data_IF_974783913877
#
_entry.id   IF_974783913877
#
_cell.length_a   1.000
_cell.length_b   1.000
_cell.length_c   1.000
_cell.angle_alpha   90.00
_cell.angle_beta   90.00
_cell.angle_gamma   90.00
#
_symmetry.space_group_name_H-M   'P 1'
#
loop_
_entity.id
_entity.type
_entity.pdbx_description
1 polymer ?
#
# COMPACT_ATOMS: atom_id res chain seq x y z
N UNK A 1 17.84 -14.58 20.05
CA UNK A 1 17.94 -13.28 20.05
C UNK A 1 16.74 -12.92 19.03
N UNK A 2 16.11 -11.86 19.55
CA UNK A 2 15.22 -11.23 17.95
C UNK A 2 16.17 -10.09 17.24
N UNK A 3 16.08 -9.71 16.73
CA UNK A 3 17.09 -8.81 15.69
C UNK A 3 15.52 -8.62 14.72
N UNK A 4 15.81 -6.75 14.65
CA UNK A 4 15.01 -6.06 13.73
C UNK A 4 16.08 -5.12 12.66
N UNK A 5 15.74 -5.82 11.03
CA UNK A 5 16.70 -5.70 10.12
C UNK A 5 15.84 -4.54 8.98
N UNK A 6 16.22 -3.33 8.91
CA UNK A 6 15.68 -2.55 7.79
C UNK A 6 15.84 -3.20 6.54
N UNK A 7 14.50 -2.87 5.82
CA UNK A 7 14.82 -3.49 4.14
C UNK A 7 15.28 -2.00 4.28
N UNK A 8 16.52 -1.68 3.03
CA UNK A 8 16.65 -0.53 2.70
C UNK A 8 16.18 0.13 1.59
N UNK A 9 15.87 -0.87 0.63
CA UNK A 9 15.61 -0.22 -0.99
C UNK A 9 14.16 -0.10 -0.85
N UNK A 10 13.34 0.12 0.28
CA UNK A 10 11.60 0.76 0.28
C UNK A 10 11.58 1.89 0.31
N UNK A 11 10.88 2.52 -0.67
CA UNK A 11 10.81 4.37 -0.46
C UNK A 11 9.90 4.51 -0.10
N UNK A 12 9.03 3.90 0.76
CA UNK A 12 7.99 4.67 1.42
C UNK A 12 6.49 4.56 0.84
N UNK A 13 5.47 4.81 2.00
CA UNK A 13 3.83 5.05 1.11
C UNK A 13 3.56 6.20 0.82
N UNK A 14 4.67 7.14 1.55
CA UNK A 14 4.03 8.53 1.28
C UNK A 14 5.03 9.03 0.09
N UNK A 15 4.24 9.73 -1.13
CA UNK A 15 4.59 10.51 -2.26
C UNK A 15 6.00 9.47 -2.64
N UNK A 16 5.76 8.11 -3.12
CA UNK A 16 6.42 6.73 -3.61
C UNK A 16 5.83 6.33 -4.38
N UNK A 17 6.40 5.14 -5.43
CA UNK A 17 5.00 4.54 -5.79
C UNK A 17 4.28 3.58 -5.32
N UNK A 18 4.45 3.37 -4.27
CA UNK A 18 3.84 2.80 -3.27
C UNK A 18 2.41 3.72 -2.94
N UNK A 19 2.38 5.09 -3.14
CA UNK A 19 1.43 5.99 -2.65
C UNK A 19 -0.19 5.49 -3.44
N UNK A 20 -1.19 5.34 -2.36
CA UNK A 20 -2.26 5.06 -2.81
C UNK A 20 -3.12 6.38 -4.03
N UNK A 21 -2.67 7.57 -3.57
CA UNK A 21 -3.44 8.54 -4.11
C UNK A 21 -3.52 8.75 -5.74
N UNK A 22 -2.57 9.17 -6.26
CA UNK A 22 -2.00 8.97 -7.96
C UNK A 22 -2.86 7.50 -8.46
N UNK A 23 -2.12 6.62 -8.12
CA UNK A 23 -2.44 5.04 -8.51
C UNK A 23 -3.94 4.53 -8.18
N UNK A 24 -4.38 4.84 -7.25
CA UNK A 24 -6.26 4.75 -7.28
C UNK A 24 -6.69 5.14 -8.20
N UNK A 25 -6.25 6.80 -8.72
CA UNK A 25 -6.85 7.50 -9.57
C UNK A 25 -6.70 6.55 -10.53
N UNK A 26 -5.71 6.36 -10.98
CA UNK A 26 -5.11 5.53 -12.53
C UNK A 26 -6.59 4.20 -12.69
N UNK A 27 -6.35 3.59 -11.74
CA UNK A 27 -7.39 2.34 -11.37
C UNK A 27 -8.80 2.16 -11.38
N UNK A 28 -9.47 3.45 -10.93
CA UNK A 28 -10.43 4.22 -10.76
C UNK A 28 -10.74 4.57 -12.27
N UNK A 29 -10.05 5.68 -12.75
CA UNK A 29 -10.37 6.04 -14.17
C UNK A 29 -10.06 4.68 -14.77
N UNK A 30 -9.06 3.61 -14.97
CA UNK A 30 -9.26 2.28 -15.66
C UNK A 30 -10.87 1.73 -15.73
N UNK A 31 -11.31 1.34 -14.40
CA UNK A 31 -12.45 1.00 -14.47
C UNK A 31 -13.73 1.51 -14.79
N UNK A 32 -14.09 3.04 -15.10
CA UNK A 32 -14.68 3.86 -15.75
C UNK A 32 -14.66 3.56 -17.08
N UNK A 33 -13.79 3.54 -17.64
CA UNK A 33 -13.74 3.32 -19.41
C UNK A 33 -13.09 1.70 -19.79
N UNK A 34 -13.37 1.25 -18.87
CA UNK A 34 -13.88 -0.51 -18.80
C UNK A 34 -14.98 -0.95 -19.00
N UNK A 35 -15.29 -1.75 -18.28
CA UNK A 35 -16.68 -2.83 -17.88
C UNK A 35 -17.49 -1.95 -16.96
N UNK A 36 -17.27 -1.34 -16.59
CA UNK A 36 -18.41 -0.10 -15.62
C UNK A 36 -18.41 0.91 -16.41
N UNK A 37 -19.27 1.34 -16.80
CA UNK A 37 -20.02 2.76 -17.83
C UNK A 37 -20.31 3.72 -16.57
N UNK A 38 -19.92 4.63 -16.28
CA UNK A 38 -19.93 5.69 -15.40
C UNK A 38 -19.89 5.49 -14.00
N UNK A 39 -18.69 4.67 -13.60
CA UNK A 39 -18.00 4.27 -12.11
C UNK A 39 -18.00 5.50 -11.35
N UNK A 40 -17.81 6.84 -11.59
CA UNK A 40 -17.50 8.06 -10.87
C UNK A 40 -18.60 8.46 -10.44
N UNK A 41 -19.82 8.08 -10.53
CA UNK A 41 -21.22 8.51 -10.34
C UNK A 41 -21.54 7.61 -8.74
N UNK A 42 -20.39 7.03 -8.20
CA UNK A 42 -20.94 6.45 -6.80
C UNK A 42 -20.25 7.29 -6.06
N UNK A 43 -21.47 7.91 -5.06
CA UNK A 43 -21.44 8.52 -3.88
C UNK A 43 -20.67 8.14 -2.89
N UNK A 44 -19.90 7.52 -2.67
CA UNK A 44 -19.13 7.03 -1.84
C UNK A 44 -17.29 6.66 -2.60
N UNK A 45 -17.09 7.14 -3.59
CA UNK A 45 -15.84 6.44 -4.26
C UNK A 45 -14.65 7.03 -3.57
N UNK A 46 -14.93 8.09 -2.68
CA UNK A 46 -13.89 8.79 -1.58
C UNK A 46 -13.95 7.40 -0.53
N UNK A 47 -14.25 6.49 -0.49
CA UNK A 47 -14.18 5.44 0.62
C UNK A 47 -13.66 4.10 -0.09
N UNK A 48 -12.90 4.58 -1.22
CA UNK A 48 -12.55 3.29 -2.00
C UNK A 48 -10.76 3.45 -1.97
N UNK A 49 -10.22 2.12 -2.06
CA UNK A 49 -8.59 2.14 -1.86
C UNK A 49 -8.19 0.58 -2.34
N UNK A 50 -7.22 0.37 -1.91
CA UNK A 50 -6.20 -0.87 -1.89
C UNK A 50 -6.80 -1.71 -0.93
N UNK A 51 -8.09 -1.42 -0.28
CA UNK A 51 -8.27 -1.98 0.93
C UNK A 51 -6.91 -1.73 2.50
N UNK A 52 -7.41 -2.05 3.42
CA UNK A 52 -7.29 -2.19 5.01
C UNK A 52 -5.92 -2.42 5.19
N UNK A 53 -5.60 -3.77 4.85
CA UNK A 53 -4.44 -4.06 4.44
C UNK A 53 -3.43 -3.86 3.61
N UNK A 54 -3.21 -3.31 2.91
CA UNK A 54 -2.59 -2.91 1.52
C UNK A 54 -1.19 -2.92 1.93
N UNK A 55 -1.15 -2.09 2.94
CA UNK A 55 0.35 -1.80 3.63
C UNK A 55 1.26 -2.94 3.94
N UNK A 56 0.14 -3.93 4.52
CA UNK A 56 0.60 -5.10 5.53
C UNK A 56 0.99 -5.96 4.61
N UNK A 57 0.36 -6.21 3.56
CA UNK A 57 0.59 -6.91 2.54
C UNK A 57 2.00 -6.78 1.31
N UNK A 58 2.26 -5.44 1.42
CA UNK A 58 3.66 -4.76 0.75
C UNK A 58 4.70 -5.20 1.95
N UNK A 59 4.59 -4.74 2.80
CA UNK A 59 5.08 -4.78 3.60
C UNK A 59 5.62 -6.22 4.26
N UNK A 60 4.78 -7.42 4.13
CA UNK A 60 5.20 -8.46 4.28
C UNK A 60 6.34 -8.79 2.65
N UNK A 61 5.59 -8.88 1.59
CA UNK A 61 6.32 -9.29 1.07
C UNK A 61 7.93 -8.92 0.76
N UNK A 62 8.31 -7.72 0.72
CA UNK A 62 9.61 -6.56 0.95
C UNK A 62 10.40 -7.82 2.31
N UNK A 63 9.91 -7.98 3.48
CA UNK A 63 10.71 -8.49 4.71
C UNK A 63 10.80 -9.58 4.24
N UNK A 64 9.83 -10.51 3.48
CA UNK A 64 10.11 -12.19 3.00
C UNK A 64 11.04 -12.49 1.81
N UNK A 65 10.82 -11.30 0.84
CA UNK A 65 12.63 -11.13 -0.22
C UNK A 65 13.80 -10.64 0.31
N UNK A 66 13.91 -9.81 1.27
CA UNK A 66 15.02 -9.40 1.89
C UNK A 66 15.32 -10.20 2.86
N UNK A 67 14.28 -11.32 3.21
CA UNK A 67 14.88 -12.14 4.51
C UNK A 67 15.84 -14.12 3.51
N UNK A 68 15.13 -13.59 2.32
CA UNK A 68 15.74 -14.52 0.57
C UNK A 68 17.61 -14.05 0.80
N UNK A 69 17.83 -12.95 0.44
CA UNK A 69 18.48 -11.85 0.12
C UNK A 69 19.72 -12.27 1.21
N UNK A 70 19.06 -11.68 2.78
CA UNK A 70 20.20 -12.58 3.81
C UNK A 70 20.38 -13.83 3.98
N UNK A 71 19.26 -15.14 3.98
CA UNK A 71 19.56 -16.26 3.67
C UNK A 71 20.68 -16.99 2.65
N UNK A 72 20.65 -16.03 1.70
CA UNK A 72 21.48 -16.18 0.05
C UNK A 72 22.75 -15.83 0.63
N UNK A 73 22.67 -14.69 1.00
CA UNK A 73 24.14 -13.83 1.33
C UNK A 73 25.54 -14.21 2.41
N UNK A 74 24.57 -14.35 3.79
CA UNK A 74 25.26 -14.47 5.05
C UNK A 74 25.54 -15.94 4.89
N UNK A 75 24.51 -16.80 4.83
CA UNK A 75 24.91 -18.00 4.96
C UNK A 75 25.07 -18.78 6.67
N UNK A 76 24.22 -18.00 7.49
CA UNK A 76 24.01 -18.03 8.72
C UNK A 76 22.50 -18.36 9.33
N UNK A 77 22.23 -19.93 9.86
CA UNK A 77 21.25 -19.97 10.51
C UNK A 77 19.86 -18.20 11.40
N UNK A 78 19.22 -18.05 10.42
CA UNK A 78 18.76 -16.68 11.34
C UNK A 78 17.34 -17.31 10.97
N UNK A 79 16.33 -17.45 11.43
CA UNK A 79 15.01 -17.65 11.24
C UNK A 79 14.39 -16.51 11.20
N UNK A 80 13.27 -16.31 9.89
CA UNK A 80 12.63 -14.95 10.02
C UNK A 80 11.07 -15.42 10.63
N UNK A 81 11.09 -14.54 11.55
CA UNK A 81 9.52 -15.17 12.42
C UNK A 81 8.62 -13.66 11.90
N UNK A 82 8.68 -12.72 11.07
CA UNK A 82 7.93 -11.46 10.66
C UNK A 82 8.36 -10.34 10.71
N UNK A 83 7.66 -8.99 10.28
CA UNK A 83 8.26 -7.95 9.58
C UNK A 83 7.01 -6.94 10.71
N UNK A 84 7.51 -5.45 10.47
CA UNK A 84 6.89 -4.25 10.95
C UNK A 84 7.17 -3.51 10.50
N UNK A 85 6.32 -2.41 10.57
CA UNK A 85 6.17 -0.92 9.61
C UNK A 85 6.54 0.10 10.73
N UNK A 86 7.75 1.02 10.72
CA UNK A 86 7.81 2.22 11.61
C UNK A 86 7.89 3.03 10.79
N UNK A 87 6.01 3.84 11.31
CA UNK A 87 5.83 4.67 10.51
C UNK A 87 5.93 6.56 11.22
N UNK A 88 6.90 6.95 10.86
CA UNK A 88 6.95 8.08 11.56
C UNK A 88 5.66 9.01 12.30
N UNK A 89 5.50 9.53 13.54
CA UNK A 89 4.29 10.05 14.30
C UNK A 89 4.19 11.42 13.46
N UNK A 90 4.98 12.53 13.18
CA UNK A 90 5.33 13.48 12.22
C UNK A 90 5.58 13.61 10.86
N UNK A 91 5.13 14.33 10.09
CA UNK A 91 5.41 14.50 8.66
C UNK A 91 6.75 15.40 8.64
N UNK A 92 8.04 14.34 8.98
CA UNK A 92 9.38 14.95 9.37
C UNK A 92 10.30 15.09 7.79
N UNK A 93 9.45 15.22 6.63
CA UNK A 93 10.37 14.40 5.35
C UNK A 93 10.90 12.80 5.56
N UNK A 94 10.22 11.91 6.79
CA UNK A 94 10.52 10.46 7.28
C UNK A 94 9.25 9.86 6.52
N UNK A 95 9.50 9.00 5.36
CA UNK A 95 8.57 8.11 5.14
C UNK A 95 8.21 6.95 6.12
N UNK A 96 7.42 6.09 5.72
CA UNK A 96 7.56 4.82 6.42
C UNK A 96 8.75 3.42 5.86
N UNK A 97 9.15 3.00 7.17
CA UNK A 97 10.13 2.19 6.98
C UNK A 97 9.42 0.51 7.39
N UNK A 98 10.20 -0.69 6.52
CA UNK A 98 9.90 -1.94 6.67
C UNK A 98 11.10 -2.36 7.21
N UNK A 99 10.99 -2.96 8.38
CA UNK A 99 11.88 -3.89 9.52
C UNK A 99 11.34 -5.60 8.96
N UNK A 100 12.39 -6.24 8.65
CA UNK A 100 12.11 -7.90 8.71
C UNK A 100 12.69 -8.30 9.95
N UNK A 101 12.11 -8.93 11.15
CA UNK A 101 12.52 -9.88 12.22
C UNK A 101 12.29 -11.26 11.87
N UNK A 102 13.94 -11.27 12.44
CA UNK A 102 14.29 -12.38 12.81
C UNK A 102 15.18 -12.92 14.52
N UNK A 103 14.64 -14.48 14.62
CA UNK A 103 14.95 -14.84 15.76
C UNK A 103 16.79 -15.37 15.15
N UNK A 104 17.69 -15.19 15.73
CA UNK A 104 19.02 -15.17 15.96
C UNK A 104 19.51 -16.25 17.17
N UNK A 105 19.48 -17.63 17.17
CA UNK A 105 20.29 -18.59 17.65
C UNK A 105 21.62 -18.54 18.88
N UNK A 106 22.32 -17.74 17.63
CA UNK A 106 23.77 -17.57 17.58
C UNK A 106 23.82 -16.56 17.34
N UNK A 107 24.14 -15.36 18.20
CA UNK A 107 24.38 -13.90 17.88
C UNK A 107 25.48 -13.54 17.68
N UNK A 108 26.50 -14.33 18.50
CA UNK A 108 28.31 -14.53 18.64
C UNK A 108 29.00 -15.03 16.54
N UNK A 109 27.90 -16.16 16.37
CA UNK A 109 27.93 -16.34 15.25
C UNK A 109 27.99 -15.61 14.17
N UNK A 110 26.59 -15.11 14.23
CA UNK A 110 26.17 -13.69 12.99
C UNK A 110 27.36 -13.01 13.13
N UNK A 111 27.98 -12.19 14.30
CA UNK A 111 28.82 -11.09 14.39
C UNK A 111 30.27 -11.46 13.93
N UNK A 112 30.39 -12.66 14.20
CA UNK A 112 31.59 -13.33 13.16
C UNK A 112 31.89 -13.64 12.08
N UNK A 113 30.61 -13.44 11.56
CA UNK A 113 30.55 -14.11 10.25
C UNK A 113 30.54 -12.89 9.08
N UNK A 114 29.78 -11.79 10.03
CA UNK A 114 29.60 -10.43 9.41
C UNK A 114 30.81 -9.53 9.33
N UNK A 115 31.75 -9.93 10.53
CA UNK A 115 32.96 -9.40 10.61
C UNK A 115 34.41 -10.06 9.58
N UNK A 116 33.69 -11.57 9.19
CA UNK A 116 34.77 -11.60 8.31
C UNK A 116 34.33 -11.30 7.06
N UNK A 117 32.84 -11.57 6.37
CA UNK A 117 32.82 -10.87 5.26
C UNK A 117 32.90 -9.77 5.10
N UNK A 118 32.63 -8.62 5.96
CA UNK A 118 33.05 -7.16 6.22
C UNK A 118 34.52 -7.06 5.90
N UNK A 119 35.50 -8.07 6.59
CA UNK A 119 36.84 -7.51 6.60
C UNK A 119 37.70 -8.13 4.76
N UNK A 120 36.45 -9.01 3.72
CA UNK A 120 36.82 -9.03 2.70
C UNK A 120 37.60 -7.81 2.05
N UNK A 121 38.45 -7.76 1.10
CA UNK A 121 39.35 -6.52 0.25
C UNK A 121 38.18 -6.09 -0.68
N UNK A 122 37.88 -7.12 -1.44
CA UNK A 122 36.17 -6.39 -2.18
C UNK A 122 35.62 -6.00 -1.12
N UNK A 123 35.07 -5.74 -0.08
CA UNK A 123 34.31 -4.69 0.48
C UNK A 123 34.17 -4.29 1.32
N UNK A 124 35.22 -4.14 2.87
CA UNK A 124 36.16 -3.67 3.08
C UNK A 124 36.64 -2.44 3.08
N UNK A 125 36.76 -1.66 2.11
CA UNK A 125 36.59 -0.21 1.51
C UNK A 125 36.02 0.59 1.09
N UNK A 126 34.87 -0.20 0.59
CA UNK A 126 33.76 0.44 0.32
C UNK A 126 32.73 0.61 1.48
N UNK A 127 32.45 -0.41 2.02
CA UNK A 127 31.36 -1.01 3.26
C UNK A 127 32.18 0.69 4.54
N UNK A 128 33.68 0.59 4.84
CA UNK A 128 33.86 1.90 5.71
C UNK A 128 33.63 3.11 5.08
N UNK A 129 33.55 3.05 3.44
CA UNK A 129 32.96 4.65 3.08
C UNK A 129 31.21 4.91 2.85
N UNK A 130 31.07 4.12 3.08
CA UNK A 130 29.14 4.10 3.01
C UNK A 130 29.14 4.00 4.64
N UNK A 131 30.00 3.40 5.18
CA UNK A 131 29.92 4.30 6.85
C UNK A 131 30.50 5.73 7.25
N UNK A 132 31.22 6.02 6.95
CA UNK A 132 31.44 6.91 7.06
C UNK A 132 30.63 8.52 6.22
N UNK A 133 30.28 7.98 4.87
CA UNK A 133 29.17 8.62 4.57
C UNK A 133 28.00 9.24 4.89
N UNK A 134 27.22 7.95 5.56
CA UNK A 134 26.06 7.90 6.49
C UNK A 134 26.03 8.16 7.79
N UNK A 135 26.92 8.09 8.73
CA UNK A 135 27.69 8.29 10.31
C UNK A 135 28.59 9.73 10.44
N UNK A 136 28.80 10.55 9.25
CA UNK A 136 29.45 11.41 9.51
C UNK A 136 28.60 12.73 9.89
N UNK A 137 28.66 13.24 11.52
CA UNK A 137 28.04 14.26 11.90
C UNK A 137 28.56 16.02 10.79
N UNK A 138 27.41 16.35 10.29
CA UNK A 138 27.57 17.74 9.47
C UNK A 138 26.81 18.87 10.05
N UNK A 139 26.88 20.05 9.38
CA UNK A 139 25.81 20.94 9.90
C UNK A 139 24.36 20.57 9.55
N UNK A 140 23.47 20.58 10.67
CA UNK A 140 22.32 20.19 10.71
C UNK A 140 21.93 18.92 11.05
N UNK A 141 23.12 18.13 11.09
CA UNK A 141 23.10 16.25 11.47
C UNK A 141 24.17 16.25 12.44
N UNK A 142 23.79 15.28 13.59
CA UNK A 142 24.43 14.59 14.71
C UNK A 142 24.15 13.65 13.83
N UNK A 143 25.07 12.72 14.16
CA UNK A 143 25.21 11.17 13.90
C UNK A 143 25.06 10.60 15.55
N UNK A 144 24.34 9.88 15.96
CA UNK A 144 24.67 9.44 17.51
C UNK A 144 25.42 7.33 17.23
N UNK A 145 25.70 7.39 15.66
CA UNK A 145 27.00 5.96 15.44
C UNK A 145 28.10 6.87 14.69
N UNK A 146 29.30 5.42 15.62
CA UNK A 146 30.88 6.04 14.91
C UNK A 146 30.58 6.24 13.49
N UNK A 147 31.40 6.94 12.79
CA UNK A 147 31.77 6.75 11.60
C UNK A 147 32.95 5.22 11.31
N UNK A 148 33.67 4.82 11.98
CA UNK A 148 34.75 4.40 11.95
C UNK A 148 33.94 3.07 12.28
N UNK A 149 34.61 2.00 10.67
CA UNK A 149 34.03 0.59 11.03
C UNK A 149 34.85 -0.55 11.94
N UNK A 150 36.00 0.15 12.37
CA UNK A 150 36.89 -0.89 12.96
C UNK A 150 35.87 -0.55 14.78
N UNK A 151 35.33 0.55 15.12
CA UNK A 151 34.29 0.43 16.19
C UNK A 151 33.68 -0.72 15.97
N UNK A 152 32.66 -0.40 14.72
CA UNK A 152 31.69 -1.21 14.22
C UNK A 152 31.65 -2.49 15.00
N UNK A 153 33.02 -3.28 14.54
CA UNK A 153 33.26 -4.51 14.84
C UNK A 153 33.31 -5.16 15.93
N UNK A 154 33.24 -4.21 16.70
CA UNK A 154 33.68 -4.15 18.28
C UNK A 154 32.54 -4.11 18.51
N UNK A 155 31.77 -3.13 18.80
CA UNK A 155 30.31 -2.45 19.30
C UNK A 155 28.97 -3.64 18.82
N UNK A 156 29.38 -4.12 17.67
CA UNK A 156 28.32 -5.51 17.25
C UNK A 156 28.31 -6.81 17.96
N UNK A 157 29.46 -6.96 18.90
CA UNK A 157 29.62 -8.11 19.83
C UNK A 157 28.45 -7.87 21.15
N UNK A 158 28.09 -6.84 21.38
CA UNK A 158 27.10 -6.43 22.45
C UNK A 158 25.41 -6.44 21.85
N UNK A 159 25.04 -7.45 22.20
CA UNK A 159 23.63 -7.17 21.54
C UNK A 159 22.56 -6.04 21.79
N UNK A 160 23.24 -5.36 22.63
CA UNK A 160 22.40 -3.95 23.12
C UNK A 160 22.80 -2.90 21.79
N UNK A 161 23.59 -3.15 21.02
CA UNK A 161 23.92 -2.64 20.22
C UNK A 161 23.62 -2.68 18.37
N UNK A 162 22.14 -3.60 18.65
CA UNK A 162 21.75 -4.47 17.67
C UNK A 162 21.25 -3.20 16.65
N UNK A 163 21.41 -1.79 16.68
CA UNK A 163 21.06 -0.84 15.20
C UNK A 163 22.68 -1.10 14.56
N UNK A 164 24.22 -1.24 15.14
CA UNK A 164 25.02 -1.35 14.66
C UNK A 164 25.17 -2.53 13.62
N UNK A 165 24.67 -3.77 14.11
CA UNK A 165 24.49 -4.99 13.45
C UNK A 165 23.71 -4.39 12.54
N UNK A 166 22.31 -4.19 12.44
CA UNK A 166 21.30 -3.98 11.42
C UNK A 166 21.58 -2.99 10.60
N UNK A 167 22.36 -2.04 10.43
CA UNK A 167 23.16 -0.85 9.39
C UNK A 167 24.13 -1.75 9.08
N UNK A 168 25.16 -2.43 9.65
CA UNK A 168 26.26 -3.23 8.61
C UNK A 168 25.48 -4.04 8.28
N UNK A 169 24.84 -4.84 8.51
CA UNK A 169 23.97 -5.78 7.64
C UNK A 169 23.51 -5.31 6.00
N UNK A 170 22.62 -4.34 6.10
CA UNK A 170 22.28 -3.52 5.06
C UNK A 170 23.14 -3.21 3.63
N UNK A 171 24.26 -2.36 4.97
CA UNK A 171 25.31 -2.09 3.90
C UNK A 171 26.00 -3.33 2.95
N UNK A 172 26.50 -3.87 4.06
CA UNK A 172 26.78 -5.02 3.40
C UNK A 172 26.39 -5.87 2.17
N UNK A 173 25.09 -6.24 2.66
CA UNK A 173 24.15 -6.61 1.52
C UNK A 173 23.94 -6.01 0.29
N UNK A 174 23.99 -4.40 0.55
CA UNK A 174 24.32 -3.31 -0.83
C UNK A 174 25.51 -3.72 -1.35
N UNK A 175 26.50 -4.20 -1.32
CA UNK A 175 27.67 -4.50 -1.54
C UNK A 175 28.38 -6.03 -2.46
N UNK A 176 26.85 -6.87 -1.40
CA UNK A 176 27.02 -8.11 -1.74
C UNK A 176 26.57 -8.87 -2.86
N UNK A 177 25.26 -8.25 -2.94
CA UNK A 177 23.93 -8.15 -3.83
C UNK A 177 23.04 -7.26 -3.96
N UNK A 178 24.33 -6.19 -5.15
CA UNK A 178 23.75 -4.55 -5.59
C UNK A 178 22.41 -4.82 -6.23
N UNK A 179 22.42 -5.49 -7.11
CA UNK A 179 21.03 -5.53 -8.08
C UNK A 179 20.06 -6.03 -7.50
N UNK A 180 20.20 -7.08 -6.39
CA UNK A 180 18.87 -7.42 -5.54
C UNK A 180 18.48 -6.46 -4.73
N UNK A 181 19.22 -5.95 -4.24
CA UNK A 181 19.06 -4.95 -3.03
C UNK A 181 18.61 -3.61 -4.05
N UNK A 182 18.90 -3.19 -4.36
CA UNK A 182 18.71 -1.68 -5.67
C UNK A 182 17.58 -2.05 -6.42
N UNK A 183 17.52 -2.98 -6.91
CA UNK A 183 16.13 -3.45 -7.57
C UNK A 183 15.02 -3.98 -6.43
N UNK A 184 15.06 -3.83 -5.60
CA UNK A 184 14.02 -4.93 -4.77
C UNK A 184 12.66 -3.89 -5.22
N UNK A 185 12.85 -2.60 -4.82
CA UNK A 185 11.48 -1.90 -4.75
C UNK A 185 10.84 -1.55 -6.35
N UNK A 186 11.52 -2.10 -7.37
CA UNK A 186 11.03 -2.10 -8.52
C UNK A 186 10.77 -3.35 -8.94
N UNK A 187 11.56 -4.52 -8.40
CA UNK A 187 10.75 -5.86 -8.73
C UNK A 187 9.62 -6.05 -7.91
N UNK A 188 9.52 -5.65 -6.72
CA UNK A 188 8.44 -6.05 -5.80
C UNK A 188 7.16 -5.12 -6.71
N UNK A 189 7.33 -4.01 -7.27
CA UNK A 189 6.28 -3.16 -7.77
C UNK A 189 5.95 -3.81 -8.84
N UNK A 190 6.92 -3.84 -9.74
CA UNK A 190 6.04 -4.98 -10.78
C UNK A 190 5.46 -6.30 -10.98
N UNK A 191 5.99 -6.86 -9.17
CA UNK A 191 5.58 -8.10 -9.21
C UNK A 191 3.75 -7.74 -8.40
N UNK A 192 4.00 -6.69 -7.89
CA UNK A 192 2.21 -6.49 -7.64
C UNK A 192 1.39 -6.13 -8.59
N UNK A 193 2.32 -5.48 -9.55
CA UNK A 193 1.66 -4.83 -10.89
C UNK A 193 1.07 -5.98 -11.55
N UNK A 194 1.59 -7.18 -11.50
CA UNK A 194 1.59 -8.38 -12.95
C UNK A 194 1.20 -9.54 -12.07
N UNK A 195 1.46 -9.61 -10.91
CA UNK A 195 1.06 -11.31 -10.07
C UNK A 195 -0.01 -10.87 -9.30
N UNK A 196 -0.37 -9.71 -8.87
CA UNK A 196 -1.20 -9.40 -7.51
C UNK A 196 -2.59 -8.98 -7.95
N UNK A 197 -3.63 -8.80 -6.76
CA UNK A 197 -4.97 -7.87 -6.95
C UNK A 197 -4.83 -6.79 -6.01
N UNK A 198 -3.30 -6.64 -5.59
CA UNK A 198 -3.20 -5.28 -4.56
C UNK A 198 -3.62 -4.15 -4.86
N UNK A 199 -3.50 -3.20 -6.33
CA UNK A 199 -3.49 -2.66 -6.92
C UNK A 199 -4.82 -2.38 -7.57
N UNK A 200 -5.75 -3.96 -6.99
CA UNK A 200 -7.45 -3.06 -7.36
C UNK A 200 -7.85 -2.58 -6.14
N UNK A 201 -8.82 -1.12 -6.84
CA UNK A 201 -9.42 -0.67 -5.67
C UNK A 201 -10.76 -1.42 -5.59
N UNK A 202 -10.63 -1.06 -4.12
CA UNK A 202 -11.96 -1.94 -3.49
C UNK A 202 -13.09 -1.44 -2.34
N UNK A 203 -14.29 -1.23 -2.08
CA UNK A 203 -14.90 -0.29 -1.57
C UNK A 203 -14.50 -0.77 0.25
N UNK A 204 -13.66 0.18 0.91
CA UNK A 204 -13.17 -0.31 2.31
C UNK A 204 -14.08 -0.16 3.50
N UNK A 205 -15.41 0.60 3.38
CA UNK A 205 -16.53 1.17 4.29
C UNK A 205 -17.81 -0.41 3.64
N UNK A 206 -18.36 -0.16 4.89
CA UNK A 206 -19.37 -1.23 4.76
C UNK A 206 -20.34 -0.45 3.57
N UNK A 207 -20.69 0.70 4.06
CA UNK A 207 -21.50 1.57 3.02
C UNK A 207 -21.21 1.94 1.45
N UNK A 208 -19.79 2.05 1.69
CA UNK A 208 -19.79 2.00 0.21
C UNK A 208 -19.52 0.32 -0.61
N UNK A 209 -18.83 -0.43 0.37
CA UNK A 209 -19.66 -2.10 -0.46
C UNK A 209 -21.21 -2.57 -0.47
N UNK A 210 -22.39 -2.07 0.06
CA UNK A 210 -23.53 -1.67 -0.01
C UNK A 210 -23.81 -0.48 -1.00
N UNK A 211 -23.28 -0.05 -1.80
CA UNK A 211 -23.37 0.98 -2.58
C UNK A 211 -22.95 0.65 -3.89
N UNK A 212 -21.86 -0.27 -3.60
CA UNK A 212 -21.99 -1.15 -5.00
C UNK A 212 -22.27 -2.40 -5.27
N UNK A 213 -22.67 -3.09 -4.34
CA UNK A 213 -23.57 -3.88 -4.42
C UNK A 213 -25.02 -3.24 -5.25
N UNK A 214 -25.62 -2.02 -4.77
CA UNK A 214 -26.70 -1.48 -5.39
C UNK A 214 -26.11 -1.41 -6.86
N UNK A 215 -25.21 -0.63 -7.49
CA UNK A 215 -24.61 -0.72 -8.49
C UNK A 215 -24.62 -1.30 -9.45
N UNK A 216 -23.65 -2.63 -9.02
CA UNK A 216 -24.22 -4.04 -9.71
C UNK A 216 -25.30 -4.46 -10.08
N UNK A 217 -26.51 -4.55 -9.54
CA UNK A 217 -27.56 -4.92 -9.19
C UNK A 217 -28.43 -3.77 -10.44
N UNK A 218 -27.89 -2.74 -10.20
CA UNK A 218 -29.13 -1.67 -11.27
C UNK A 218 -28.69 -0.67 -12.31
N UNK A 219 -27.02 -0.70 -12.04
CA UNK A 219 -26.28 -0.29 -13.25
C UNK A 219 -26.65 1.14 -13.62
N UNK A 220 -26.73 1.43 -14.71
CA UNK A 220 -27.32 2.48 -15.44
C UNK A 220 -28.55 3.23 -14.71
N UNK A 221 -29.28 2.68 -14.05
CA UNK A 221 -30.61 3.47 -13.41
C UNK A 221 -30.13 3.77 -12.11
N UNK A 222 -28.80 3.18 -11.71
CA UNK A 222 -28.28 3.81 -10.29
C UNK A 222 -27.40 4.98 -10.55
N UNK A 223 -26.97 4.83 -11.87
CA UNK A 223 -26.39 6.10 -12.34
C UNK A 223 -26.66 7.00 -12.60
N UNK A 224 -28.24 6.96 -13.49
CA UNK A 224 -28.51 8.43 -13.57
C UNK A 224 -29.97 9.16 -12.01
N UNK A 225 -30.21 8.00 -11.74
CA UNK A 225 -30.23 8.57 -10.47
C UNK A 225 -29.01 9.31 -9.44
N UNK A 226 -28.16 8.77 -8.94
CA UNK A 226 -27.13 9.47 -8.80
C UNK A 226 -26.74 10.93 -8.70
N UNK A 227 -26.78 10.61 -10.64
CA UNK A 227 -26.14 12.16 -10.84
C UNK A 227 -27.67 12.91 -10.75
N UNK A 228 -28.85 12.84 -11.06
CA UNK A 228 -29.55 13.57 -10.68
C UNK A 228 -29.82 14.01 -8.79
N UNK A 229 -29.49 13.10 -7.99
CA UNK A 229 -29.63 13.23 -6.82
C UNK A 229 -28.51 13.00 -6.01
N UNK A 230 -27.64 14.01 -6.15
CA UNK A 230 -25.98 13.41 -5.45
C UNK A 230 -26.13 13.77 -3.81
N UNK A 231 -25.65 12.75 -3.30
CA UNK A 231 -25.70 12.27 -1.60
C UNK A 231 -24.80 13.41 -1.47
N UNK A 232 -25.70 14.45 -0.27
CA UNK A 232 -24.71 15.67 0.13
C UNK A 232 -24.74 15.57 1.52
N UNK A 233 -23.26 15.42 1.78
CA UNK A 233 -22.55 15.38 2.90
C UNK A 233 -22.74 17.06 3.47
N UNK A 234 -22.64 16.84 5.35
CA UNK A 234 -22.93 18.14 5.70
C UNK A 234 -21.97 19.10 5.70
N UNK A 235 -21.94 20.31 4.95
CA UNK A 235 -20.64 21.13 5.12
C UNK A 235 -20.42 21.59 6.42
N UNK A 236 -19.09 21.46 7.25
CA UNK A 236 -18.51 21.97 8.27
C UNK A 236 -18.64 22.66 8.59
N UNK A 237 -18.23 23.90 7.82
CA UNK A 237 -18.10 25.61 7.46
C UNK A 237 -19.89 25.64 7.34
N UNK A 238 -20.47 25.56 6.91
CA UNK A 238 -22.34 26.12 7.08
C UNK A 238 -23.49 24.91 7.71
N UNK A 239 -23.28 24.88 9.28
CA UNK A 239 -24.21 24.21 9.46
C UNK A 239 -25.63 24.28 9.34
N UNK A 240 -26.76 23.30 8.58
CA UNK A 240 -27.78 23.97 8.25
C UNK A 240 -28.45 23.52 6.65
N UNK A 241 -27.13 23.24 5.66
CA UNK A 241 -27.71 23.26 4.59
C UNK A 241 -27.22 21.95 4.13
N UNK A 242 -27.86 21.15 3.39
CA UNK A 242 -28.41 19.51 2.34
C UNK A 242 -28.46 18.62 3.85
N UNK A 243 -29.05 17.52 3.72
CA UNK A 243 -28.88 16.57 4.48
C UNK A 243 -29.66 15.41 3.60
N UNK A 244 -29.07 14.47 3.23
CA UNK A 244 -29.05 12.86 3.42
C UNK A 244 -27.82 12.66 3.96
N UNK A 245 -28.13 12.55 5.15
CA UNK A 245 -26.86 12.27 6.72
C UNK A 245 -26.45 10.68 6.05
N UNK A 246 -26.99 9.74 6.25
CA UNK A 246 -26.98 8.46 5.77
C UNK A 246 -27.35 7.80 4.56
N UNK A 247 -26.63 6.97 4.00
CA UNK A 247 -26.41 6.68 2.90
C UNK A 247 -27.88 5.02 2.98
N UNK A 248 -28.19 4.77 4.33
CA UNK A 248 -29.55 4.13 4.55
C UNK A 248 -30.88 4.46 3.80
N UNK A 249 -30.88 5.77 4.26
CA UNK A 249 -31.75 7.02 3.67
C UNK A 249 -32.07 7.52 2.49
N UNK A 250 -30.53 7.18 1.81
CA UNK A 250 -30.64 7.48 0.27
C UNK A 250 -30.89 6.32 -0.21
N UNK A 251 -30.28 5.09 -0.04
CA UNK A 251 -30.78 3.68 -0.73
C UNK A 251 -32.02 3.97 -0.76
N UNK A 252 -32.54 3.50 0.63
CA UNK A 252 -34.57 3.49 0.33
C UNK A 252 -35.21 4.41 -0.34
N UNK A 253 -34.63 5.84 -0.61
CA UNK A 253 -35.36 6.83 -1.48
C UNK A 253 -34.90 5.89 -2.87
N UNK A 254 -33.58 5.42 -3.08
CA UNK A 254 -33.26 4.90 -4.72
C UNK A 254 -33.96 3.75 -4.72
N UNK A 255 -34.16 2.86 -3.89
CA UNK A 255 -35.31 1.50 -4.23
C UNK A 255 -36.38 2.00 -4.31
N UNK A 256 -37.41 2.72 -3.43
CA UNK A 256 -38.82 3.54 -3.85
C UNK A 256 -38.87 3.54 -5.46
N UNK A 257 -37.60 4.15 -5.87
CA UNK A 257 -37.66 4.93 -7.16
C UNK A 257 -37.40 4.06 -8.31
N UNK A 258 -36.60 2.80 -7.72
CA UNK A 258 -36.51 1.42 -8.51
C UNK A 258 -37.97 0.99 -8.85
N UNK A 259 -38.76 0.73 -7.63
CA UNK A 259 -40.17 0.20 -7.39
C UNK A 259 -41.02 1.12 -8.52
N UNK A 260 -41.08 1.99 -8.94
CA UNK A 260 -41.62 2.98 -9.99
C UNK A 260 -41.63 3.22 -10.93
N UNK A 261 -40.17 3.04 -10.95
CA UNK A 261 -39.46 2.43 -12.54
C UNK A 261 -39.86 1.64 -13.03
N UNK A 262 -39.97 0.39 -12.10
CA UNK A 262 -40.05 -1.06 -12.84
C UNK A 262 -41.80 -0.86 -13.35
N UNK A 263 -42.57 -0.47 -12.69
CA UNK A 263 -43.90 -0.20 -12.28
C UNK A 263 -44.45 0.79 -13.90
N UNK A 264 -42.97 1.33 -14.29
CA UNK A 264 -43.82 2.38 -15.61
C UNK A 264 -42.84 1.62 -16.69
N UNK A 265 -41.90 0.98 -16.93
CA UNK A 265 -41.21 0.31 -18.21
C UNK A 265 -42.57 -0.86 -18.14
N UNK A 266 -43.02 -1.83 -16.88
CA UNK A 266 -44.27 -2.34 -17.14
C UNK A 266 -45.13 -2.39 -18.10
N UNK A 267 -45.66 -0.85 -17.66
CA UNK A 267 -46.87 -0.22 -18.27
C UNK A 267 -46.30 -0.06 -19.38
N UNK A 268 -45.12 0.20 -20.52
CA UNK A 268 -44.65 0.97 -21.63
C UNK A 268 -44.86 -0.38 -22.15
N UNK A 269 -44.57 -1.50 -21.52
CA UNK A 269 -44.11 -2.71 -22.39
C UNK A 269 -45.60 -2.96 -22.54
N UNK A 270 -46.27 -2.98 -21.65
CA UNK A 270 -48.05 -3.12 -22.14
C UNK A 270 -48.17 -2.57 -22.86
N UNK A 271 -48.22 -1.35 -23.37
CA UNK A 271 -48.84 -0.19 -24.21
C UNK A 271 -47.90 -0.61 -25.38
N UNK A 272 -46.81 -0.50 -25.71
CA UNK A 272 -45.79 -1.16 -26.70
C UNK A 272 -46.43 -2.72 -27.63
N UNK A 273 -47.08 -3.55 -26.57
CA UNK A 273 -47.37 -5.23 -27.11
C UNK A 273 -48.86 -4.35 -27.58
N UNK A 274 -49.65 -3.53 -27.42
CA UNK A 274 -51.03 -3.55 -27.82
C UNK A 274 -50.81 -3.32 -29.43
N UNK A 275 -51.98 -4.16 -30.50
CA UNK A 275 -52.07 -4.57 -31.17
C UNK A 275 -51.88 -3.45 -32.12
N UNK A 276 -51.26 -2.80 -33.13
CA UNK A 276 -51.80 -1.65 -33.99
C UNK A 276 -52.65 -1.88 -34.64
N UNK A 277 -53.76 -1.33 -34.15
CA UNK A 277 -55.37 -1.60 -35.41
C UNK A 277 -55.10 -0.89 -36.92
N UNK A 278 -54.77 -1.60 -37.51
CA UNK A 278 -54.51 -0.49 -39.25
C UNK A 278 -56.21 -0.05 -39.45
N UNK A 279 -56.09 1.32 -39.54
CA UNK A 279 -56.76 2.27 -39.88
C UNK A 279 -57.76 3.15 -38.93
N UNK A 280 -57.37 3.26 -37.84
CA UNK A 280 -58.42 3.99 -36.49
C UNK A 280 -57.63 5.30 -36.07
N UNK A 281 -56.61 5.89 -37.29
CA UNK A 281 -56.59 6.97 -37.76
C UNK A 281 -56.28 7.72 -38.82
N UNK A 282 -56.66 6.78 -39.86
CA UNK A 282 -57.00 7.37 -40.93
C UNK A 282 -58.22 7.91 -41.31
#
# INVERSE_FOLDING_TARGET
>A
MRLDLQVPSFTGFYQGIWDQSENEWIEIHEMKYGEHEDFESLNLIDDWGFGPDYRDKVAKLFAEDYAKIIENCLGVPMEYIGYFIDSPKEYNFRTDRIYATFEVPDYDALVKRLNQLGSLPEYRTELAALIKKYHTSCDGFWSFMSNDIEEWFGLMYDPSNDHYTSYFTGYLLSLMAPEEIEGLNESEYEYVLESTDYHCVEPETDDAKDEWEVYLKYGSVYTDWAVEHPMRHPDPYRPGYNTIDDWEDYKEQFLDYVKEYEKEQKRKAVLAAQPEIPGLFD
#
